data_IF_521268197573
#
_entry.id   IF_521268197573
#
_cell.length_a   1.000
_cell.length_b   1.000
_cell.length_c   1.000
_cell.angle_alpha   90.00
_cell.angle_beta   90.00
_cell.angle_gamma   90.00
#
_symmetry.space_group_name_H-M   'P 1'
#
loop_
_entity.id
_entity.type
_entity.pdbx_description
1 polymer ?
#
# COMPACT_ATOMS: atom_id res chain seq x y z
N UNK A 1 0.29 4.32 14.52
CA UNK A 1 -0.93 3.60 12.88
C UNK A 1 0.32 3.84 11.60
N UNK A 2 -0.03 3.08 10.74
CA UNK A 2 0.62 2.41 9.85
C UNK A 2 2.14 1.30 10.03
N UNK A 3 2.64 1.64 11.15
CA UNK A 3 3.48 0.48 11.45
C UNK A 3 3.07 -0.24 12.83
N UNK A 4 1.39 -0.14 13.09
CA UNK A 4 1.47 -1.46 14.26
C UNK A 4 1.70 -0.62 15.60
N UNK A 5 2.41 -0.13 16.08
CA UNK A 5 3.72 0.60 16.93
C UNK A 5 2.72 1.68 17.33
N UNK A 6 2.26 2.69 18.67
CA UNK A 6 2.34 3.71 19.72
C UNK A 6 3.41 4.20 18.95
N UNK A 7 3.16 5.65 20.03
CA UNK A 7 4.55 6.30 20.13
C UNK A 7 4.94 5.91 21.19
N UNK A 8 5.17 5.45 21.89
CA UNK A 8 5.68 4.73 23.23
C UNK A 8 6.11 3.15 22.92
N UNK A 9 6.35 2.65 21.38
CA UNK A 9 6.56 1.82 20.87
C UNK A 9 5.75 0.07 21.35
N UNK A 10 4.39 0.55 21.72
CA UNK A 10 3.56 -0.38 22.13
C UNK A 10 2.69 -1.19 21.09
N UNK A 11 2.64 -2.55 20.96
CA UNK A 11 2.08 -2.73 20.07
C UNK A 11 0.81 -2.74 19.61
N UNK A 12 0.01 -2.36 18.86
CA UNK A 12 -1.02 -1.71 18.46
C UNK A 12 -1.74 -2.28 17.15
N UNK A 13 -3.06 -1.66 16.53
CA UNK A 13 -3.69 -2.14 15.70
C UNK A 13 -2.91 -1.40 14.51
N UNK A 14 -2.30 -1.90 13.78
CA UNK A 14 -1.69 -1.95 12.05
C UNK A 14 -3.00 -0.96 11.45
N UNK A 15 -2.83 -0.35 10.77
CA UNK A 15 -4.22 0.41 9.63
C UNK A 15 -3.64 -0.48 8.39
N UNK A 16 -4.53 -0.68 7.63
CA UNK A 16 -4.91 -1.55 6.77
C UNK A 16 -5.47 -0.52 5.68
N UNK A 17 -4.26 0.15 4.78
CA UNK A 17 -4.37 1.46 3.97
C UNK A 17 -5.38 0.49 2.88
N UNK A 18 -5.62 -0.28 2.55
CA UNK A 18 -6.49 -0.86 1.38
C UNK A 18 -7.92 -0.87 1.80
N UNK A 19 -8.24 -1.30 2.87
CA UNK A 19 -9.33 -1.58 3.76
C UNK A 19 -10.03 0.25 3.98
N UNK A 20 -9.33 0.68 4.06
CA UNK A 20 -9.61 2.03 4.54
C UNK A 20 -10.15 2.79 3.14
N UNK A 21 -9.06 2.58 1.82
CA UNK A 21 -9.56 2.84 0.63
C UNK A 21 -10.56 2.12 -0.36
N UNK A 22 -10.58 0.93 0.06
CA UNK A 22 -12.28 0.32 -0.51
C UNK A 22 -13.58 0.98 0.18
N UNK A 23 -13.43 1.80 1.54
CA UNK A 23 -14.25 1.98 2.22
C UNK A 23 -14.28 3.13 1.75
N UNK A 24 -13.85 3.87 1.60
CA UNK A 24 -13.49 5.28 1.00
C UNK A 24 -14.19 5.48 -0.22
N UNK A 25 -14.42 4.13 -0.92
CA UNK A 25 -15.27 3.89 -2.39
C UNK A 25 -14.26 4.07 -3.55
N UNK A 26 -12.92 3.29 -3.49
CA UNK A 26 -12.08 3.61 -4.23
C UNK A 26 -12.71 2.29 -5.20
N UNK A 27 -12.50 2.08 -6.64
CA UNK A 27 -13.28 0.77 -7.38
C UNK A 27 -12.11 -0.15 -7.50
N UNK A 28 -11.43 0.20 -7.41
CA UNK A 28 -9.96 -0.74 -7.56
C UNK A 28 -9.13 -0.54 -6.25
N UNK A 29 -8.27 -1.41 -5.45
CA UNK A 29 -7.33 -1.11 -4.60
C UNK A 29 -5.73 -2.39 -4.92
N UNK A 30 -5.34 -2.09 -5.31
CA UNK A 30 -3.88 -2.82 -5.89
C UNK A 30 -2.80 -2.73 -4.57
N UNK A 31 -2.18 -3.61 -4.23
CA UNK A 31 -1.10 -3.77 -3.55
C UNK A 31 0.19 -4.37 -4.25
N UNK A 32 1.26 -3.98 -4.51
CA UNK A 32 2.42 -4.24 -5.51
C UNK A 32 3.98 -4.29 -4.50
N UNK A 33 4.55 -4.87 -5.03
CA UNK A 33 5.68 -4.50 -4.34
C UNK A 33 6.76 -3.48 -6.18
N UNK A 34 6.79 -2.17 -5.68
CA UNK A 34 7.74 -1.79 -6.56
C UNK A 34 8.78 -1.63 -7.34
N UNK A 35 9.51 -3.18 -6.40
CA UNK A 35 10.77 -3.69 -6.91
C UNK A 35 10.50 -4.64 -8.02
N UNK A 36 9.11 -5.48 -8.05
CA UNK A 36 8.69 -6.04 -8.93
C UNK A 36 8.29 -4.63 -10.58
N UNK A 37 9.21 -4.38 -11.35
CA UNK A 37 8.91 -3.46 -11.73
C UNK A 37 8.55 -3.83 -13.34
N UNK A 38 8.38 -5.42 -13.92
CA UNK A 38 7.25 -5.43 -14.94
C UNK A 38 5.85 -5.49 -14.54
N UNK A 39 5.38 -6.16 -13.16
CA UNK A 39 4.26 -6.30 -12.73
C UNK A 39 3.98 -4.49 -12.37
N UNK A 40 4.70 -4.14 -11.63
CA UNK A 40 4.46 -2.48 -11.59
C UNK A 40 3.93 -2.14 -12.34
N UNK A 41 4.59 -1.81 -13.64
CA UNK A 41 4.71 -1.03 -15.07
C UNK A 41 3.12 -1.37 -15.60
N UNK A 42 2.90 -3.07 -15.79
CA UNK A 42 1.71 -3.60 -16.12
C UNK A 42 0.17 -2.87 -15.64
N UNK A 43 0.57 -3.09 -14.09
CA UNK A 43 -0.85 -2.35 -13.45
C UNK A 43 -0.67 -1.14 -13.86
N UNK A 44 -0.03 -0.66 -13.14
CA UNK A 44 -0.06 1.26 -13.77
C UNK A 44 -0.51 1.36 -15.09
N UNK A 45 -0.33 1.04 -15.95
CA UNK A 45 -0.67 0.96 -17.44
C UNK A 45 -1.66 0.77 -17.40
N UNK A 46 -2.53 -0.39 -17.00
CA UNK A 46 -4.02 -1.24 -16.73
C UNK A 46 -4.69 0.38 -16.11
N UNK A 47 -4.55 0.82 -15.06
CA UNK A 47 -5.06 1.58 -14.01
C UNK A 47 -5.21 3.18 -15.10
N UNK A 48 -4.86 3.73 -15.39
CA UNK A 48 -4.64 4.46 -16.04
C UNK A 48 -5.39 4.72 -17.16
N UNK A 49 -5.53 3.85 -17.99
CA UNK A 49 -6.38 4.09 -19.06
C UNK A 49 -7.95 3.43 -18.47
N UNK A 50 -8.14 3.19 -17.35
CA UNK A 50 -9.27 1.95 -17.02
C UNK A 50 -10.13 3.77 -16.49
N UNK A 51 -11.72 4.04 -17.06
CA UNK A 51 -12.33 5.14 -16.42
C UNK A 51 -12.66 4.84 -14.85
N UNK A 52 -11.94 4.58 -13.74
CA UNK A 52 -12.05 3.77 -12.33
C UNK A 52 -11.36 4.69 -11.42
N UNK A 53 -11.40 4.86 -10.36
CA UNK A 53 -10.75 5.35 -9.31
C UNK A 53 -10.36 4.32 -8.59
N UNK A 54 -8.86 4.24 -8.89
CA UNK A 54 -7.77 3.42 -8.46
C UNK A 54 -6.85 3.94 -7.91
N UNK A 55 -6.53 3.06 -6.37
CA UNK A 55 -5.37 3.18 -5.57
C UNK A 55 -4.38 2.02 -5.74
N UNK A 56 -3.46 2.34 -6.12
CA UNK A 56 -1.84 1.74 -5.50
C UNK A 56 -0.79 1.50 -4.77
N UNK A 57 -1.51 0.76 -3.82
CA UNK A 57 -0.59 0.76 -2.28
C UNK A 57 0.76 0.00 -2.39
N UNK A 58 1.72 0.86 -2.97
CA UNK A 58 3.26 0.32 -3.14
C UNK A 58 4.01 -0.01 -2.00
N UNK A 59 4.40 -1.59 -1.63
CA UNK A 59 4.85 -1.89 -0.33
C UNK A 59 5.94 -2.38 -0.64
N UNK A 60 7.00 -2.01 0.03
CA UNK A 60 8.48 -2.14 0.09
C UNK A 60 9.09 -2.31 1.08
N UNK A 61 9.99 -3.48 1.64
CA UNK A 61 10.23 -2.98 2.78
C UNK A 61 11.74 -1.55 2.94
N UNK A 62 11.31 -0.32 3.67
CA UNK A 62 12.42 0.33 3.51
C UNK A 62 14.01 0.60 3.52
N UNK A 63 14.57 0.39 3.18
CA UNK A 63 16.26 0.49 2.87
C UNK A 63 16.62 0.75 4.30
N UNK A 64 16.19 1.91 4.93
CA UNK A 64 16.29 3.04 5.96
C UNK A 64 16.37 1.99 7.11
N UNK A 65 14.93 1.65 6.86
CA UNK A 65 14.65 0.55 8.16
C UNK A 65 15.12 0.13 8.99
N UNK A 66 16.19 0.70 10.07
CA UNK A 66 17.14 -0.45 10.47
C UNK A 66 16.33 -1.20 11.71
N UNK A 67 14.93 -1.33 11.93
CA UNK A 67 14.26 -2.26 12.73
C UNK A 67 13.47 -2.99 12.28
N UNK A 68 13.47 -4.19 11.54
CA UNK A 68 12.75 -5.47 11.49
C UNK A 68 12.11 -5.06 13.22
N UNK A 69 10.68 -5.19 12.65
CA UNK A 69 9.75 -5.53 13.80
C UNK A 69 8.63 -6.71 13.09
#
# INVERSE_FOLDING_TARGET
>A
PGTGLTIRNEPTKRLILEDLCRACGADNVDVVDPMDVKAFAAILEKRINEDALSVIVSRHPCRLLKRQV
#
